data_IF_647013306162
#
_entry.id   IF_647013306162
#
_cell.length_a   1.000
_cell.length_b   1.000
_cell.length_c   1.000
_cell.angle_alpha   90.00
_cell.angle_beta   90.00
_cell.angle_gamma   90.00
#
_symmetry.space_group_name_H-M   'P 1'
#
loop_
_entity.id
_entity.type
_entity.pdbx_description
1 polymer ?
#
# COMPACT_ATOMS: atom_id res chain seq x y z
N UNK A 1 6.39 18.00 21.31
CA UNK A 1 6.88 17.47 20.08
C UNK A 1 6.38 15.59 19.88
N UNK A 2 5.58 15.55 19.02
CA UNK A 2 5.37 14.18 18.70
C UNK A 2 6.79 13.79 17.48
N UNK A 3 7.40 12.71 18.10
CA UNK A 3 8.41 11.72 17.63
C UNK A 3 8.07 10.89 16.44
N UNK A 4 6.45 10.87 16.56
CA UNK A 4 6.04 9.59 15.54
C UNK A 4 6.84 9.84 13.82
N UNK A 5 6.25 11.02 13.66
CA UNK A 5 6.01 11.80 12.40
C UNK A 5 7.73 11.69 11.85
N UNK A 6 8.36 12.19 12.59
CA UNK A 6 9.99 12.16 11.99
C UNK A 6 10.67 10.90 12.61
N UNK A 7 9.86 9.69 12.85
CA UNK A 7 10.28 8.62 13.28
C UNK A 7 10.38 7.70 12.12
N UNK A 8 8.96 7.74 11.30
CA UNK A 8 8.02 7.24 9.81
C UNK A 8 9.01 7.41 8.57
N UNK A 9 9.45 8.86 8.67
CA UNK A 9 10.11 9.43 7.67
C UNK A 9 11.15 8.80 7.52
N UNK A 10 12.48 8.49 8.70
CA UNK A 10 13.35 7.79 9.33
C UNK A 10 13.35 6.87 8.48
N UNK A 11 12.44 6.01 8.93
CA UNK A 11 12.19 4.74 8.47
C UNK A 11 12.00 4.18 6.80
N UNK A 12 11.36 5.48 6.65
CA UNK A 12 10.76 5.17 5.15
C UNK A 12 11.62 5.91 4.13
N UNK A 13 13.10 5.99 4.92
CA UNK A 13 14.13 6.22 3.83
C UNK A 13 15.41 5.07 3.75
N UNK A 14 14.83 3.62 4.75
CA UNK A 14 15.89 2.24 4.93
C UNK A 14 15.92 1.93 3.71
N UNK A 15 16.67 1.47 3.02
CA UNK A 15 16.50 0.90 1.50
C UNK A 15 16.27 -0.70 1.76
N UNK A 16 15.51 -1.38 1.40
CA UNK A 16 15.12 -2.51 1.37
C UNK A 16 15.17 -3.65 0.11
N UNK A 17 16.59 -4.42 0.29
CA UNK A 17 16.93 -5.12 -1.30
C UNK A 17 16.42 -6.22 -1.29
N UNK A 18 16.13 -7.56 -0.30
CA UNK A 18 15.77 -8.39 -0.78
C UNK A 18 14.22 -8.33 -1.42
N UNK A 19 14.16 -8.93 -2.38
CA UNK A 19 12.68 -9.13 -2.82
C UNK A 19 11.80 -9.45 -2.36
N UNK A 20 11.93 -10.51 -1.51
CA UNK A 20 10.93 -11.32 -0.07
C UNK A 20 10.30 -10.18 0.72
N UNK A 21 11.32 -9.46 1.47
CA UNK A 21 10.94 -8.17 2.44
C UNK A 21 10.14 -7.21 1.57
N UNK A 22 10.63 -6.75 -0.09
CA UNK A 22 9.90 -5.68 -0.11
C UNK A 22 8.80 -6.19 -0.56
N UNK A 23 8.50 -7.42 -1.20
CA UNK A 23 6.54 -8.23 -1.12
C UNK A 23 6.14 -7.92 -0.14
N UNK A 24 6.56 -8.68 1.22
CA UNK A 24 6.19 -8.17 2.52
C UNK A 24 6.06 -6.59 2.83
N UNK A 25 6.74 -5.87 2.69
CA UNK A 25 6.51 -4.98 2.81
C UNK A 25 4.88 -4.00 2.15
N UNK A 26 5.23 -4.11 0.85
CA UNK A 26 4.13 -3.90 0.67
C UNK A 26 2.69 -4.41 0.69
N UNK A 27 2.63 -6.19 1.04
CA UNK A 27 1.47 -6.79 1.69
C UNK A 27 0.67 -6.31 3.01
N UNK A 28 1.96 -5.90 3.63
CA UNK A 28 1.44 -5.25 4.79
C UNK A 28 0.88 -3.88 4.73
N UNK A 29 1.82 -3.00 4.01
CA UNK A 29 1.42 -1.61 4.06
C UNK A 29 -0.31 -1.40 2.94
N UNK A 30 -0.67 -2.23 2.13
CA UNK A 30 -1.89 -3.13 1.59
C UNK A 30 -3.03 -3.12 2.48
N UNK A 31 -2.41 -3.68 3.85
CA UNK A 31 -3.35 -4.61 4.36
C UNK A 31 -4.09 -3.36 5.59
N UNK A 32 -2.65 -2.71 6.12
CA UNK A 32 -2.72 -1.29 6.89
C UNK A 32 -3.23 -0.17 6.74
N UNK A 33 -2.72 0.32 5.87
CA UNK A 33 -3.03 1.74 5.69
C UNK A 33 -3.98 1.77 4.23
N UNK A 34 -4.61 0.69 3.56
CA UNK A 34 -5.41 0.34 2.41
C UNK A 34 -6.68 -0.58 2.61
N UNK A 35 -7.93 -0.30 1.90
CA UNK A 35 -8.70 -0.76 1.85
C UNK A 35 -8.94 -1.76 0.46
N UNK A 36 -9.08 -2.86 0.91
CA UNK A 36 -9.66 -3.94 -0.92
C UNK A 36 -11.52 -2.82 -0.74
N UNK A 37 -10.94 -2.22 -2.37
CA UNK A 37 -12.19 -1.49 -2.76
C UNK A 37 -13.05 -2.47 -3.60
N UNK A 38 -14.46 -2.39 -3.55
CA UNK A 38 -15.42 -3.05 -4.88
C UNK A 38 -15.78 -1.50 -4.95
N UNK A 39 -15.33 -1.24 -6.80
CA UNK A 39 -16.52 0.05 -7.24
C UNK A 39 -16.93 0.04 -8.75
N UNK A 40 -18.07 -0.37 -8.75
CA UNK A 40 -18.57 -1.00 -9.71
C UNK A 40 -18.65 -2.52 -10.01
N UNK A 41 -18.24 -3.16 -8.99
CA UNK A 41 -18.05 -4.76 -9.49
C UNK A 41 -16.56 -4.94 -9.79
N UNK A 42 -15.65 -4.13 -9.64
CA UNK A 42 -14.36 -4.30 -9.80
C UNK A 42 -13.13 -3.98 -8.41
N UNK A 43 -12.13 -4.99 -8.34
CA UNK A 43 -11.28 -4.47 -7.52
C UNK A 43 -10.71 -3.10 -7.51
N UNK A 44 -10.47 -2.38 -6.38
CA UNK A 44 -9.40 -1.33 -6.68
C UNK A 44 -8.61 -1.28 -5.48
N UNK A 45 -7.63 -0.50 -5.63
CA UNK A 45 -6.40 -0.90 -4.48
C UNK A 45 -6.13 0.74 -4.09
N UNK A 46 -6.48 0.98 -2.88
CA UNK A 46 -6.14 2.88 -2.68
C UNK A 46 -5.75 2.31 -1.33
N UNK A 47 -3.90 2.77 -1.01
CA UNK A 47 -3.32 2.89 0.37
C UNK A 47 -3.57 4.32 0.62
N UNK A 48 -3.75 4.66 1.87
CA UNK A 48 -3.57 6.12 2.39
C UNK A 48 -2.26 6.07 3.50
N UNK A 49 -1.41 7.10 3.13
CA UNK A 49 -0.08 7.10 3.88
C UNK A 49 -0.08 8.53 4.57
N UNK A 50 0.50 8.65 5.39
CA UNK A 50 1.26 10.07 6.32
C UNK A 50 2.20 10.47 5.87
N UNK A 51 3.22 9.71 4.95
CA UNK A 51 4.69 10.45 5.11
C UNK A 51 4.89 10.04 3.15
N UNK A 52 5.14 10.77 2.99
CA UNK A 52 5.44 11.19 1.20
C UNK A 52 6.62 10.07 0.65
N UNK A 53 7.56 9.66 1.53
CA UNK A 53 8.71 8.92 1.21
C UNK A 53 7.72 7.69 0.98
N UNK A 54 7.07 7.14 1.76
CA UNK A 54 6.21 5.65 1.87
C UNK A 54 5.21 5.58 0.82
N UNK A 55 4.79 6.90 0.15
CA UNK A 55 4.03 6.46 -0.37
C UNK A 55 4.50 6.62 -1.92
N UNK A 56 5.83 7.05 -2.60
CA UNK A 56 6.70 7.22 -3.82
C UNK A 56 7.11 5.56 -3.62
N UNK A 57 7.69 4.89 -1.96
CA UNK A 57 8.49 3.50 -2.12
C UNK A 57 7.00 2.80 -2.71
N UNK A 58 5.87 2.76 -1.85
CA UNK A 58 4.71 1.89 -2.33
C UNK A 58 4.47 1.61 -3.65
N UNK A 59 4.88 3.03 -4.44
CA UNK A 59 4.09 3.17 -6.00
C UNK A 59 5.54 2.57 -6.65
N UNK A 60 7.05 3.12 -6.62
CA UNK A 60 7.79 2.24 -7.23
C UNK A 60 7.61 0.60 -7.04
N UNK A 61 7.22 0.17 -5.87
CA UNK A 61 7.29 -1.08 -5.28
C UNK A 61 6.67 -1.89 -5.93
N UNK A 62 5.21 -1.02 -6.30
CA UNK A 62 3.99 -1.79 -6.71
C UNK A 62 4.19 -2.40 -8.63
N UNK A 63 5.16 -1.04 -8.77
CA UNK A 63 5.73 -1.22 -10.49
C UNK A 63 6.89 -2.38 -10.68
N UNK A 64 7.65 -2.23 -10.04
CA UNK A 64 8.77 -2.87 -10.11
C UNK A 64 8.47 -4.35 -9.81
N UNK A 65 7.41 -5.01 -8.89
CA UNK A 65 7.62 -6.32 -8.36
C UNK A 65 6.69 -7.07 -8.34
N UNK A 66 5.51 -6.35 -9.01
CA UNK A 66 4.14 -6.50 -8.78
C UNK A 66 3.83 -6.18 -10.78
N UNK A 67 4.79 -5.44 -11.48
CA UNK A 67 4.17 -5.00 -12.81
C UNK A 67 3.16 -3.89 -12.78
N UNK A 68 2.28 -3.65 -11.58
CA UNK A 68 1.26 -2.52 -11.54
C UNK A 68 1.37 -0.83 -11.72
N UNK A 69 1.23 -0.33 -12.87
CA UNK A 69 1.30 1.16 -12.77
C UNK A 69 -0.08 1.89 -11.06
N UNK A 70 0.20 3.21 -10.85
CA UNK A 70 -0.06 3.28 -9.85
C UNK A 70 -0.25 5.06 -9.94
N UNK A 71 -1.44 5.30 -9.25
CA UNK A 71 -1.72 7.03 -9.27
C UNK A 71 -1.02 7.46 -7.58
N UNK A 72 -0.62 8.29 -7.60
CA UNK A 72 -0.27 8.50 -6.52
C UNK A 72 -0.63 10.36 -6.05
N UNK A 73 -1.98 10.44 -5.17
CA UNK A 73 -2.55 11.26 -5.02
C UNK A 73 -2.21 12.41 -3.97
N UNK A 74 -1.65 13.92 -4.02
CA UNK A 74 -1.33 14.40 -2.68
C UNK A 74 -2.88 15.39 -2.45
N UNK A 75 -2.99 14.78 -1.48
CA UNK A 75 -4.45 15.41 -0.42
C UNK A 75 -3.97 16.85 0.64
N UNK A 76 -3.90 17.92 0.43
CA UNK A 76 -3.73 19.01 1.40
C UNK A 76 -4.35 18.88 2.50
N UNK A 77 -3.70 19.13 3.81
CA UNK A 77 -4.36 19.00 4.76
C UNK A 77 -5.61 20.22 4.81
N UNK A 78 -6.35 19.87 5.45
CA UNK A 78 -7.78 20.56 5.30
C UNK A 78 -8.80 19.67 6.57
N UNK A 79 -9.68 20.78 6.78
CA UNK A 79 -10.64 20.02 7.91
C UNK A 79 -10.05 19.75 9.61
N UNK A 80 -10.27 18.45 9.93
CA UNK A 80 -10.35 17.65 10.92
C UNK A 80 -8.38 17.31 10.93
N UNK A 81 -7.97 17.41 9.61
CA UNK A 81 -7.12 16.28 9.14
C UNK A 81 -5.69 17.30 9.55
N UNK A 82 -4.64 17.31 10.73
CA UNK A 82 -3.49 17.82 10.66
C UNK A 82 -2.00 17.55 9.93
N UNK A 83 -2.51 16.98 8.46
CA UNK A 83 -1.24 16.62 7.54
C UNK A 83 -1.60 16.36 6.60
N UNK A 84 -0.53 16.32 5.83
CA UNK A 84 -1.00 15.84 3.80
C UNK A 84 -0.68 14.10 3.87
N UNK A 85 -1.76 13.82 3.07
CA UNK A 85 -2.15 12.79 3.31
C UNK A 85 -1.84 12.59 1.62
N UNK A 86 -1.30 10.87 1.55
CA UNK A 86 -0.94 10.37 0.14
C UNK A 86 -1.76 9.22 -0.10
N UNK A 87 -2.20 9.45 -1.26
CA UNK A 87 -3.43 8.02 -1.56
C UNK A 87 -2.62 7.48 -2.58
N UNK A 88 -2.15 6.34 -2.71
CA UNK A 88 -1.51 5.39 -3.89
C UNK A 88 -2.48 4.71 -4.09
N UNK A 89 -2.99 4.73 -5.77
CA UNK A 89 -4.52 3.74 -6.20
C UNK A 89 -4.05 3.14 -7.28
N UNK A 90 -4.31 1.97 -7.56
CA UNK A 90 -4.49 0.99 -8.39
C UNK A 90 -5.92 0.38 -8.75
N UNK A 91 -5.95 0.92 -9.95
CA UNK A 91 -7.55 0.63 -10.92
C UNK A 91 -7.49 -0.57 -11.91
N UNK A 92 -6.59 -0.32 -12.68
CA UNK A 92 -6.26 -1.55 -14.02
C UNK A 92 -5.28 -2.79 -13.61
N UNK A 93 -5.54 -3.65 -13.35
CA UNK A 93 -4.98 -4.72 -12.77
C UNK A 93 -5.15 -4.86 -10.86
N UNK A 94 -6.18 -4.27 -10.16
CA UNK A 94 -6.71 -4.32 -8.92
C UNK A 94 -6.42 -5.52 -8.45
N UNK A 95 -7.39 -6.07 -8.79
CA UNK A 95 -7.52 -7.83 -9.00
C UNK A 95 -6.59 -8.54 -8.70
N UNK A 96 -5.59 -8.51 -10.12
CA UNK A 96 -4.17 -9.40 -9.97
C UNK A 96 -2.96 -9.17 -8.73
N UNK A 97 -3.20 -7.20 -8.70
CA UNK A 97 -2.08 -7.24 -7.21
C UNK A 97 -3.29 -7.34 -6.09
N UNK A 98 -4.30 -7.60 -5.64
CA UNK A 98 -5.27 -8.04 -4.63
C UNK A 98 -4.69 -9.72 -4.38
N UNK A 99 -4.64 -10.33 -5.56
CA UNK A 99 -4.02 -11.80 -5.45
C UNK A 99 -2.57 -11.83 -4.89
N UNK A 100 -1.90 -11.48 -5.78
CA UNK A 100 -0.44 -11.36 -5.75
C UNK A 100 -0.25 -10.89 -4.25
N UNK A 101 -0.77 -10.34 -3.39
CA UNK A 101 0.01 -9.00 -2.19
C UNK A 101 -1.27 -9.99 -0.99
N UNK A 102 -1.65 -11.07 -1.02
CA UNK A 102 -3.33 -11.80 -0.46
C UNK A 102 -3.80 -11.05 0.30
N UNK A 103 -4.64 -10.32 -0.18
CA UNK A 103 -5.91 -9.15 -0.30
C UNK A 103 -7.35 -10.03 -0.31
N UNK A 104 -7.10 -11.08 -1.45
CA UNK A 104 -7.90 -11.72 -1.97
C UNK A 104 -7.18 -13.21 -2.30
N UNK A 105 -8.49 -13.78 -2.06
CA UNK A 105 -7.79 -15.69 -2.43
C UNK A 105 -7.99 -15.77 -4.21
N UNK A 106 -7.89 -16.78 -4.43
CA UNK A 106 -7.87 -17.27 -5.90
C UNK A 106 -9.46 -17.05 -6.68
N UNK A 107 -10.17 -17.21 -5.59
CA UNK A 107 -11.89 -16.52 -6.24
C UNK A 107 -12.21 -15.51 -6.25
N UNK A 108 -11.38 -14.61 -5.42
CA UNK A 108 -11.29 -12.98 -5.65
C UNK A 108 -11.97 -12.75 -3.88
N UNK A 109 -12.30 -13.56 -3.10
CA UNK A 109 -12.82 -13.27 -1.54
C UNK A 109 -12.45 -12.63 -0.71
N UNK A 110 -12.21 -11.99 0.13
CA UNK A 110 -11.22 -11.31 1.21
C UNK A 110 -10.59 -12.41 2.19
N UNK A 111 -9.01 -12.48 2.17
CA UNK A 111 -8.86 -13.05 3.42
C UNK A 111 -8.48 -12.61 4.39
N UNK A 112 -8.24 -12.85 5.35
CA UNK A 112 -7.85 -12.27 7.26
C UNK A 112 -6.55 -12.57 7.23
N UNK A 113 -6.27 -11.54 7.61
CA UNK A 113 -4.63 -11.34 8.30
C UNK A 113 -3.44 -11.38 7.10
N UNK A 114 -2.11 -10.85 7.15
CA UNK A 114 -1.25 -11.44 6.22
C UNK A 114 -1.12 -12.77 5.51
N UNK A 115 -0.45 -12.30 4.36
CA UNK A 115 -0.65 -13.83 3.38
C UNK A 115 0.52 -14.99 4.16
N UNK A 116 0.40 -16.02 4.42
CA UNK A 116 0.95 -17.13 5.14
C UNK A 116 2.64 -17.17 4.45
N UNK A 117 3.18 -16.58 2.97
CA UNK A 117 4.33 -16.47 3.08
C UNK A 117 5.22 -14.80 3.71
N UNK A 118 4.44 -14.36 4.20
CA UNK A 118 4.65 -13.72 5.42
C UNK A 118 5.15 -13.78 6.64
N UNK A 119 4.28 -14.68 7.26
CA UNK A 119 4.22 -15.30 8.83
C UNK A 119 4.61 -16.64 8.70
N UNK A 120 5.18 -17.24 8.31
CA UNK A 120 5.29 -19.04 8.05
C UNK A 120 6.93 -18.72 7.67
#
# INVERSE_FOLDING_TARGET
MAMTPAVKDEISRLPVTRTCCRKAEVSAILRFAGGLHLVSGRIVIEAELDTAMAARRLKRDILEIFGHSSELIVMAPGGLRRGSRYVVRVVAGGDQLARQTGLVDGRGRPIRGLPPQVVS
#
